data_IF_412773212022
#
_entry.id   IF_412773212022
#
_cell.length_a   1.000
_cell.length_b   1.000
_cell.length_c   1.000
_cell.angle_alpha   90.00
_cell.angle_beta   90.00
_cell.angle_gamma   90.00
#
_symmetry.space_group_name_H-M   'P 1'
#
loop_
_entity.id
_entity.type
_entity.pdbx_description
1 polymer ?
#
# COMPACT_ATOMS: atom_id res chain seq x y z
N UNK A 1 -9.72 -10.16 29.12
CA UNK A 1 -9.90 -9.00 29.42
C UNK A 1 -9.90 -7.96 28.05
N UNK A 2 -8.29 -7.40 28.28
CA UNK A 2 -8.08 -6.75 27.21
C UNK A 2 -8.55 -7.12 25.20
N UNK A 3 -8.34 -8.51 24.91
CA UNK A 3 -8.64 -8.85 23.84
C UNK A 3 -9.83 -8.96 23.37
N UNK A 4 -10.60 -9.28 24.58
CA UNK A 4 -12.15 -9.51 24.45
C UNK A 4 -12.85 -7.55 24.57
N UNK A 5 -12.02 -6.30 25.02
CA UNK A 5 -12.48 -5.22 24.68
C UNK A 5 -12.34 -4.67 23.57
N UNK A 6 -11.34 -5.31 22.80
CA UNK A 6 -11.01 -5.04 21.35
C UNK A 6 -11.89 -5.43 20.19
N UNK A 7 -12.27 -6.92 20.74
CA UNK A 7 -13.08 -7.86 19.89
C UNK A 7 -14.37 -6.81 19.81
N UNK A 8 -14.49 -6.71 20.83
CA UNK A 8 -16.19 -6.31 21.50
C UNK A 8 -16.30 -4.81 20.80
N UNK A 9 -15.34 -3.63 20.77
CA UNK A 9 -15.13 -2.52 19.92
C UNK A 9 -15.08 -2.77 18.67
N UNK A 10 -14.50 -3.51 17.76
CA UNK A 10 -14.55 -3.60 16.67
C UNK A 10 -15.81 -4.22 16.27
N UNK A 11 -16.47 -4.98 17.08
CA UNK A 11 -17.66 -5.87 16.58
C UNK A 11 -18.75 -4.76 16.53
N UNK A 12 -18.88 -3.95 18.08
CA UNK A 12 -19.61 -2.33 17.67
C UNK A 12 -19.68 -1.50 17.08
N UNK A 13 -18.30 -1.33 16.73
CA UNK A 13 -18.08 -0.25 15.39
C UNK A 13 -18.95 -1.13 13.97
N UNK A 14 -18.63 -2.45 14.06
CA UNK A 14 -19.05 -3.65 12.48
C UNK A 14 -20.98 -3.40 12.86
N UNK A 15 -21.15 -3.71 13.61
CA UNK A 15 -22.81 -3.80 13.96
C UNK A 15 -23.59 -1.97 14.10
N UNK A 16 -22.94 -1.35 14.95
CA UNK A 16 -23.80 -0.01 14.79
C UNK A 16 -23.38 0.78 13.11
N UNK A 17 -22.54 0.13 12.12
CA UNK A 17 -22.51 0.79 10.55
C UNK A 17 -23.41 -0.23 9.57
N UNK A 18 -23.34 -1.31 9.99
CA UNK A 18 -24.76 -2.64 9.22
C UNK A 18 -25.81 -2.65 9.96
N UNK A 19 -26.15 -2.67 10.92
CA UNK A 19 -27.42 -2.85 11.60
C UNK A 19 -28.08 -1.24 11.97
N UNK A 20 -27.44 -0.33 12.51
CA UNK A 20 -28.25 1.04 12.77
C UNK A 20 -27.92 1.88 11.71
N UNK A 21 -26.84 1.74 11.16
CA UNK A 21 -27.11 2.61 9.69
C UNK A 21 -25.98 3.58 10.14
N UNK A 22 -25.42 3.52 11.29
CA UNK A 22 -24.19 4.80 11.42
C UNK A 22 -23.51 5.40 10.21
N UNK A 23 -23.66 6.88 10.62
CA UNK A 23 -22.86 7.58 9.72
C UNK A 23 -21.37 6.97 9.47
N UNK A 24 -20.38 6.93 8.31
CA UNK A 24 -19.19 6.85 8.40
C UNK A 24 -18.26 7.58 9.17
N UNK A 25 -19.10 8.94 8.67
CA UNK A 25 -17.88 10.08 9.67
C UNK A 25 -18.28 10.56 11.01
N UNK A 26 -19.49 9.39 11.62
CA UNK A 26 -19.69 9.56 13.08
C UNK A 26 -18.91 8.30 13.56
N UNK A 27 -18.66 7.21 12.75
CA UNK A 27 -17.77 6.62 13.11
C UNK A 27 -16.28 6.69 13.33
N UNK A 28 -15.92 7.52 12.38
CA UNK A 28 -14.46 8.30 11.95
C UNK A 28 -13.81 9.25 13.08
N UNK A 29 -14.66 10.38 13.06
CA UNK A 29 -14.57 11.21 14.07
C UNK A 29 -14.96 11.25 15.20
N UNK A 30 -15.45 10.08 16.01
CA UNK A 30 -16.43 10.00 17.64
C UNK A 30 -16.13 8.52 17.93
N UNK A 31 -16.61 8.21 17.23
CA UNK A 31 -16.60 6.89 17.91
C UNK A 31 -14.92 6.16 18.01
N UNK A 32 -14.46 6.18 16.65
CA UNK A 32 -12.54 5.45 16.70
C UNK A 32 -11.83 6.14 17.91
N UNK A 33 -11.87 7.49 17.91
CA UNK A 33 -10.77 8.11 18.90
C UNK A 33 -11.31 8.07 20.11
N UNK A 34 -12.54 8.25 20.49
CA UNK A 34 -13.05 7.62 21.83
C UNK A 34 -12.92 6.34 22.19
N UNK A 35 -13.46 5.21 21.47
CA UNK A 35 -12.90 4.24 21.81
C UNK A 35 -11.37 3.99 21.96
N UNK A 36 -10.82 4.24 21.19
CA UNK A 36 -8.66 4.03 21.66
C UNK A 36 -8.62 4.94 22.81
N UNK A 37 -9.29 6.18 23.03
CA UNK A 37 -9.32 6.67 24.39
C UNK A 37 -9.22 5.77 25.30
N UNK A 38 -10.32 4.87 25.12
CA UNK A 38 -10.92 4.25 26.41
C UNK A 38 -10.46 3.24 26.63
N UNK A 39 -9.72 2.38 26.00
CA UNK A 39 -9.00 1.24 25.52
C UNK A 39 -7.72 1.72 26.18
N UNK A 40 -7.12 2.88 25.67
CA UNK A 40 -5.77 3.51 26.34
C UNK A 40 -5.71 3.78 27.58
N UNK A 41 -6.66 4.28 28.21
CA UNK A 41 -7.09 4.62 29.77
C UNK A 41 -7.09 3.06 30.71
N UNK A 42 -8.04 2.19 30.48
CA UNK A 42 -8.39 1.21 30.87
C UNK A 42 -6.83 0.43 30.77
N UNK A 43 -6.20 0.29 29.82
CA UNK A 43 -5.03 -0.51 29.79
C UNK A 43 -3.85 0.14 30.73
N UNK A 44 -3.82 1.66 30.51
CA UNK A 44 -3.05 2.37 31.69
C UNK A 44 -3.32 2.11 33.04
N UNK A 45 -4.72 2.14 33.43
CA UNK A 45 -4.91 1.46 34.67
C UNK A 45 -4.35 0.05 35.18
N UNK A 46 -4.73 -0.93 34.10
CA UNK A 46 -4.14 -2.56 34.28
C UNK A 46 -2.69 -2.60 34.19
N UNK A 47 -1.65 -2.03 33.77
CA UNK A 47 -0.25 -1.39 33.75
C UNK A 47 0.60 -1.01 34.33
N UNK A 48 -0.20 -0.08 35.29
CA UNK A 48 0.13 1.43 36.29
C UNK A 48 1.83 0.82 36.94
N UNK A 49 1.81 -0.46 37.11
CA UNK A 49 2.91 -0.70 37.94
C UNK A 49 4.12 -1.21 36.98
N UNK A 50 4.01 -1.37 35.41
CA UNK A 50 4.72 -2.05 34.52
C UNK A 50 5.53 -1.01 34.02
N UNK A 51 6.64 -0.54 34.09
CA UNK A 51 7.50 0.56 33.23
C UNK A 51 8.34 -0.56 32.13
N UNK A 52 8.36 0.55 30.65
CA UNK A 52 9.23 -0.05 30.04
C UNK A 52 10.65 -0.16 30.37
N UNK A 53 11.60 -0.92 30.09
CA UNK A 53 12.91 -1.31 30.00
C UNK A 53 13.76 -1.22 28.63
N UNK A 54 13.13 -0.60 27.98
CA UNK A 54 13.90 -0.50 26.49
C UNK A 54 14.85 0.55 26.44
N UNK A 55 16.13 0.21 26.51
CA UNK A 55 17.30 1.21 26.48
C UNK A 55 17.42 1.65 24.87
N UNK A 56 18.15 2.83 24.40
CA UNK A 56 18.29 3.68 23.19
C UNK A 56 17.00 3.64 22.59
N UNK A 57 15.94 4.72 22.86
CA UNK A 57 15.15 4.60 22.27
C UNK A 57 15.20 5.86 21.30
N UNK A 58 15.62 6.87 21.64
CA UNK A 58 16.04 7.80 21.04
C UNK A 58 16.77 7.61 19.58
N UNK A 59 17.59 6.74 19.75
CA UNK A 59 18.18 6.33 18.12
C UNK A 59 17.77 5.80 17.52
N UNK A 60 16.60 4.72 17.95
CA UNK A 60 15.72 4.34 17.19
C UNK A 60 14.61 4.77 16.32
N UNK A 61 14.06 6.34 17.04
CA UNK A 61 13.48 7.25 17.08
C UNK A 61 13.74 7.80 15.77
N UNK A 62 15.15 8.56 16.01
CA UNK A 62 16.09 8.99 15.00
C UNK A 62 16.03 8.24 13.64
N UNK A 63 16.47 6.98 13.65
CA UNK A 63 16.51 6.17 12.12
C UNK A 63 14.95 5.86 11.65
N UNK A 64 14.09 5.98 12.92
CA UNK A 64 12.63 5.68 12.47
C UNK A 64 12.17 7.18 11.64
N UNK A 65 12.73 8.08 12.34
CA UNK A 65 11.96 9.50 11.59
C UNK A 65 12.73 10.05 10.44
N UNK A 66 14.10 9.24 9.96
CA UNK A 66 14.63 9.51 8.55
C UNK A 66 14.09 8.60 7.66
N UNK A 67 14.01 7.29 7.70
CA UNK A 67 13.35 6.40 7.22
C UNK A 67 11.96 6.66 6.56
N UNK A 68 11.07 7.20 7.48
CA UNK A 68 9.86 8.05 7.45
C UNK A 68 9.94 9.28 6.57
N UNK A 69 11.17 10.37 7.10
CA UNK A 69 10.99 11.40 5.77
C UNK A 69 11.52 11.23 4.95
N UNK A 70 12.41 10.51 4.39
CA UNK A 70 12.75 9.80 2.99
C UNK A 70 11.85 9.16 2.22
N UNK A 71 10.94 8.09 3.16
CA UNK A 71 9.55 7.72 2.62
C UNK A 71 8.76 8.81 2.33
N UNK A 72 8.70 9.94 2.84
CA UNK A 72 7.68 10.79 2.77
C UNK A 72 8.29 11.64 1.35
N UNK A 73 9.39 11.92 1.04
CA UNK A 73 9.90 12.90 0.15
C UNK A 73 9.78 11.82 -1.01
N UNK A 74 10.22 10.62 -0.92
CA UNK A 74 9.80 9.79 -2.02
C UNK A 74 8.40 9.64 -2.89
N UNK A 75 7.80 9.30 -1.64
CA UNK A 75 6.44 9.10 -1.67
C UNK A 75 5.81 10.63 -2.85
N UNK A 76 6.13 11.49 -2.22
CA UNK A 76 5.64 12.68 -2.85
C UNK A 76 6.63 12.97 -4.13
N UNK A 77 7.79 13.21 -4.59
CA UNK A 77 8.62 13.23 -5.79
C UNK A 77 7.52 12.01 -6.82
N UNK A 78 7.48 10.97 -6.62
CA UNK A 78 6.64 10.04 -7.40
C UNK A 78 5.49 10.48 -8.07
N UNK A 79 4.86 11.68 -7.76
CA UNK A 79 3.66 12.54 -8.11
C UNK A 79 4.17 12.93 -9.58
N UNK A 80 5.16 13.45 -9.41
CA UNK A 80 5.96 14.17 -11.19
C UNK A 80 5.98 13.45 -11.65
N UNK A 81 5.83 11.45 -11.50
CA UNK A 81 5.81 10.60 -12.17
C UNK A 81 4.55 10.32 -12.60
N UNK A 82 3.31 10.26 -11.85
CA UNK A 82 2.47 10.05 -11.93
C UNK A 82 1.28 10.97 -11.82
N UNK A 83 1.45 12.28 -12.11
CA UNK A 83 0.56 13.63 -11.57
C UNK A 83 0.10 13.42 -10.49
N UNK A 84 -0.09 14.59 -9.72
CA UNK A 84 -1.13 14.58 -8.42
C UNK A 84 -2.50 15.00 -8.78
N UNK A 85 -3.34 14.33 -7.14
CA UNK A 85 -4.73 14.70 -7.52
C UNK A 85 -5.17 15.43 -6.10
N UNK A 86 -6.18 15.87 -5.86
CA UNK A 86 -6.77 16.23 -4.80
C UNK A 86 -6.70 14.95 -4.18
N UNK A 87 -6.85 15.37 -2.72
CA UNK A 87 -7.32 14.10 -1.79
C UNK A 87 -9.14 13.94 -1.58
N UNK A 88 -9.73 12.66 -1.97
CA UNK A 88 -11.05 13.02 -1.13
C UNK A 88 -11.46 13.57 -0.08
N UNK A 89 -10.43 13.64 0.95
CA UNK A 89 -10.44 13.76 2.36
C UNK A 89 -10.60 15.23 2.27
N UNK A 90 -10.25 16.13 1.37
CA UNK A 90 -10.24 17.46 1.01
C UNK A 90 -11.78 18.30 1.15
N UNK A 91 -12.30 18.59 2.11
CA UNK A 91 -13.37 19.13 2.03
C UNK A 91 -13.87 20.82 2.57
N UNK A 92 -11.30 21.45 2.32
CA UNK A 92 -11.74 22.39 2.68
C UNK A 92 -10.75 22.68 4.53
N UNK A 93 -10.63 23.82 4.83
CA UNK A 93 -9.55 23.75 5.64
C UNK A 93 -10.01 23.43 6.77
N UNK A 94 -11.28 23.63 7.18
CA UNK A 94 -11.93 23.32 8.42
C UNK A 94 -12.22 21.86 8.47
N UNK A 95 -12.57 20.98 7.17
CA UNK A 95 -12.40 19.88 7.21
C UNK A 95 -11.16 19.01 7.41
N UNK A 96 -9.90 19.76 6.89
CA UNK A 96 -8.52 19.15 7.41
C UNK A 96 -8.23 19.07 8.63
N UNK A 97 -8.58 20.30 9.45
CA UNK A 97 -8.53 20.25 10.83
C UNK A 97 -9.44 19.47 11.15
N UNK A 98 -10.36 18.88 10.94
CA UNK A 98 -11.00 17.72 11.91
C UNK A 98 -10.65 16.54 11.41
N UNK A 99 -10.17 16.32 10.26
CA UNK A 99 -9.53 14.67 9.40
C UNK A 99 -8.09 14.85 10.49
N UNK A 100 -7.33 15.47 11.04
CA UNK A 100 -6.01 15.82 11.36
C UNK A 100 -6.34 15.16 13.10
N UNK A 101 -7.41 16.12 13.48
CA UNK A 101 -7.53 15.66 14.92
C UNK A 101 -8.35 14.45 15.36
N UNK A 102 -9.06 13.84 14.21
CA UNK A 102 -9.72 12.47 14.72
C UNK A 102 -8.50 11.42 14.17
N UNK A 103 -7.82 11.63 13.32
CA UNK A 103 -6.72 10.69 12.92
C UNK A 103 -5.70 10.38 13.46
N UNK A 104 -5.06 11.45 13.68
CA UNK A 104 -4.23 11.73 15.25
C UNK A 104 -4.68 11.00 16.42
N UNK A 105 -5.87 11.99 17.37
CA UNK A 105 -6.37 11.52 18.53
C UNK A 105 -6.64 9.86 18.62
N UNK A 106 -7.26 9.21 17.08
CA UNK A 106 -7.26 7.76 17.02
C UNK A 106 -6.05 7.28 16.82
N UNK A 107 -4.45 7.63 15.96
CA UNK A 107 -3.67 6.99 16.07
C UNK A 107 -2.83 7.17 17.29
N UNK A 108 -3.08 7.78 18.21
CA UNK A 108 -2.12 8.08 19.44
C UNK A 108 -2.28 7.31 20.55
N UNK A 109 -4.22 7.12 20.40
CA UNK A 109 -4.67 6.53 21.29
C UNK A 109 -4.36 4.34 21.27
N UNK A 110 -5.02 4.35 19.80
CA UNK A 110 -4.75 2.66 19.24
C UNK A 110 -3.40 2.21 19.43
N UNK A 111 -2.40 3.43 19.63
CA UNK A 111 -0.58 2.46 19.42
C UNK A 111 0.08 2.79 20.41
N UNK A 112 -0.83 3.91 21.61
CA UNK A 112 -0.58 3.79 23.36
C UNK A 112 -0.78 2.40 24.16
N UNK A 113 -2.23 2.01 23.40
CA UNK A 113 -3.14 0.86 24.06
C UNK A 113 -1.95 0.23 23.77
N UNK A 114 -1.54 0.00 21.77
CA UNK A 114 -0.92 -1.20 21.45
C UNK A 114 0.28 -1.88 22.69
N UNK A 115 0.96 -0.30 22.84
CA UNK A 115 2.04 -0.19 23.37
C UNK A 115 2.25 -0.95 24.62
N UNK A 116 1.33 -0.33 25.63
CA UNK A 116 0.58 -1.12 27.75
C UNK A 116 0.20 -2.09 27.24
N UNK A 117 -0.42 -3.16 25.99
CA UNK A 117 -1.16 -4.24 25.78
C UNK A 117 0.25 -5.36 25.62
N UNK A 118 1.34 -4.68 25.33
CA UNK A 118 3.14 -5.85 25.11
C UNK A 118 3.70 -5.56 26.37
N UNK A 119 3.54 -4.47 27.39
CA UNK A 119 4.25 -4.55 28.63
C UNK A 119 3.44 -5.55 29.21
N UNK A 120 1.91 -5.82 28.96
CA UNK A 120 1.26 -6.85 30.12
C UNK A 120 1.55 -7.93 29.37
N UNK A 121 1.34 -8.40 28.12
CA UNK A 121 1.72 -9.99 27.56
C UNK A 121 3.18 -10.14 27.71
N UNK A 122 4.53 -9.18 27.81
CA UNK A 122 5.25 -9.55 28.12
C UNK A 122 6.28 -9.64 26.89
N UNK A 123 7.25 -9.28 26.15
CA UNK A 123 8.26 -9.78 25.46
C UNK A 123 8.92 -10.55 25.15
N UNK A 124 8.16 -12.14 25.76
CA UNK A 124 8.85 -13.44 25.53
C UNK A 124 7.93 -13.92 24.12
N UNK A 125 8.61 -14.64 23.55
CA UNK A 125 7.73 -15.27 22.35
C UNK A 125 7.08 -14.12 21.06
N UNK A 126 7.77 -13.74 20.63
CA UNK A 126 8.02 -12.04 20.09
C UNK A 126 7.14 -12.78 18.89
N UNK A 127 7.53 -13.87 17.87
CA UNK A 127 6.32 -14.40 16.68
C UNK A 127 4.81 -14.45 17.20
N UNK A 128 4.84 -15.37 18.09
CA UNK A 128 3.53 -16.11 18.67
C UNK A 128 2.18 -14.98 19.25
N UNK A 129 3.28 -14.01 20.07
CA UNK A 129 2.51 -12.92 20.89
C UNK A 129 2.63 -12.05 20.28
N UNK A 130 3.62 -11.29 19.01
CA UNK A 130 3.21 -10.43 18.19
C UNK A 130 1.79 -10.65 16.82
N UNK A 131 2.25 -11.54 16.64
CA UNK A 131 1.05 -12.05 15.66
C UNK A 131 -0.14 -11.91 16.38
N UNK A 132 -0.81 -12.56 17.56
CA UNK A 132 -2.19 -12.14 18.31
C UNK A 132 -1.94 -10.49 18.94
N UNK A 133 -0.90 -9.80 19.05
CA UNK A 133 -1.00 -8.32 18.91
C UNK A 133 -1.56 -7.27 17.64
N UNK A 134 -0.94 -8.14 16.14
CA UNK A 134 -1.56 -8.02 15.18
C UNK A 134 -2.32 -7.98 14.59
N UNK A 135 -2.84 -8.93 14.83
CA UNK A 135 -4.70 -9.96 14.72
C UNK A 135 -5.29 -9.03 15.42
N UNK A 136 -5.19 -8.63 16.81
CA UNK A 136 -6.61 -7.95 17.07
C UNK A 136 -6.48 -6.53 16.97
N UNK A 137 -5.13 -5.47 16.72
CA UNK A 137 -4.97 -4.61 16.35
C UNK A 137 -5.56 -4.09 15.07
N UNK A 138 -5.44 -4.75 14.38
CA UNK A 138 -5.98 -5.31 12.92
C UNK A 138 -7.64 -5.26 12.74
N UNK A 139 -8.10 -5.33 13.85
CA UNK A 139 -9.70 -5.51 14.05
C UNK A 139 -10.71 -4.36 13.74
N UNK A 140 -9.76 -3.25 14.60
CA UNK A 140 -10.74 -1.80 14.07
C UNK A 140 -10.64 -1.35 12.91
N UNK A 141 -9.92 -1.69 11.99
CA UNK A 141 -9.48 -1.17 10.88
C UNK A 141 -10.44 -2.34 9.81
N UNK A 142 -10.38 -3.54 10.14
CA UNK A 142 -10.95 -4.49 9.22
C UNK A 142 -12.78 -3.82 9.50
N UNK A 143 -13.32 -3.66 10.63
CA UNK A 143 -14.47 -2.98 10.89
C UNK A 143 -14.75 -2.44 9.79
N UNK A 144 -13.99 -1.40 9.76
CA UNK A 144 -14.34 -0.15 8.74
C UNK A 144 -14.35 -0.67 7.39
N UNK A 145 -13.82 -2.39 6.71
CA UNK A 145 -14.09 -2.34 5.52
C UNK A 145 -15.25 -3.22 5.20
N UNK A 146 -15.18 -4.52 6.33
CA UNK A 146 -16.61 -5.17 6.34
C UNK A 146 -17.61 -5.05 5.20
N UNK A 147 -18.66 -3.59 5.40
CA UNK A 147 -19.67 -3.71 4.45
C UNK A 147 -19.29 -3.06 2.99
N UNK A 148 -17.58 -2.73 2.75
CA UNK A 148 -17.62 -2.81 1.18
C UNK A 148 -17.26 -3.80 0.64
N UNK A 149 -16.49 -5.04 1.45
CA UNK A 149 -16.77 -6.60 1.49
C UNK A 149 -17.58 -7.12 0.70
N UNK A 150 -18.95 -6.70 1.09
CA UNK A 150 -20.26 -7.41 0.94
C UNK A 150 -21.05 -7.36 -0.36
N UNK A 151 -20.34 -5.98 -0.94
CA UNK A 151 -21.44 -4.73 -1.70
C UNK A 151 -20.59 -5.06 -2.96
N UNK A 152 -19.91 -5.54 -3.39
CA UNK A 152 -18.37 -5.89 -4.65
C UNK A 152 -18.30 -6.85 -5.11
N UNK A 153 -17.97 -6.57 -6.52
CA UNK A 153 -17.84 -8.07 -7.62
C UNK A 153 -16.66 -8.29 -7.41
N UNK A 154 -16.05 -9.49 -7.65
CA UNK A 154 -14.91 -10.27 -7.43
C UNK A 154 -13.69 -9.82 -7.32
N UNK A 155 -13.64 -8.76 -9.15
CA UNK A 155 -12.36 -8.15 -9.79
C UNK A 155 -11.93 -7.10 -8.64
N UNK A 156 -12.94 -6.50 -7.88
CA UNK A 156 -13.03 -5.33 -7.33
C UNK A 156 -12.59 -5.66 -5.81
N UNK A 157 -13.09 -7.24 -5.41
CA UNK A 157 -12.05 -7.82 -4.38
C UNK A 157 -10.48 -7.52 -3.93
N UNK A 158 -9.88 -8.08 -5.03
CA UNK A 158 -8.55 -7.80 -5.19
C UNK A 158 -8.06 -6.26 -5.06
N UNK A 159 -8.43 -5.10 -5.74
CA UNK A 159 -8.02 -3.76 -5.65
C UNK A 159 -8.38 -3.60 -3.83
N UNK A 160 -9.55 -4.22 -3.21
CA UNK A 160 -9.85 -3.46 -1.99
C UNK A 160 -8.91 -4.25 -0.75
N UNK A 161 -8.04 -4.81 -1.17
CA UNK A 161 -7.14 -6.38 -0.55
C UNK A 161 -6.06 -5.29 -0.91
N UNK A 162 -5.72 -4.85 -1.65
CA UNK A 162 -4.41 -4.29 -1.96
C UNK A 162 -4.48 -2.80 -1.84
N UNK A 163 -5.53 -2.04 -1.67
CA UNK A 163 -5.66 -0.55 -1.01
C UNK A 163 -5.85 -0.32 0.64
N UNK A 164 -6.11 -1.41 0.75
CA UNK A 164 -6.67 -1.57 2.39
C UNK A 164 -5.97 -2.58 3.09
N UNK A 165 -5.81 -3.65 3.17
CA UNK A 165 -5.82 -4.97 3.57
C UNK A 165 -4.37 -4.96 3.53
N UNK A 166 -3.65 -5.16 2.97
CA UNK A 166 -2.03 -5.23 2.59
C UNK A 166 -1.50 -3.68 3.26
N UNK A 167 -2.10 -2.57 2.99
CA UNK A 167 -1.03 -1.29 4.19
C UNK A 167 -1.48 -1.39 5.64
N UNK A 168 -2.67 -1.62 5.78
CA UNK A 168 -3.09 -1.98 7.15
C UNK A 168 -2.26 -3.14 7.92
N UNK A 169 -2.24 -4.32 7.20
CA UNK A 169 -1.36 -5.36 8.00
C UNK A 169 0.67 -5.07 7.78
N UNK A 170 0.80 -4.67 6.76
CA UNK A 170 2.16 -4.37 6.72
C UNK A 170 2.49 -3.19 8.39
N UNK A 171 1.49 -2.00 8.57
CA UNK A 171 1.47 -1.00 9.43
C UNK A 171 1.68 -1.39 10.71
N UNK A 172 0.48 -2.30 10.85
CA UNK A 172 0.14 -3.22 12.20
C UNK A 172 1.62 -4.04 12.29
N UNK A 173 2.04 -4.78 11.15
CA UNK A 173 3.32 -5.51 11.71
C UNK A 173 4.32 -5.05 12.06
N UNK A 174 4.78 -3.54 11.76
CA UNK A 174 5.85 -2.82 11.71
C UNK A 174 5.53 -1.71 13.38
N UNK A 175 4.29 -1.52 13.33
CA UNK A 175 4.17 -1.42 14.61
C UNK A 175 4.20 -2.05 15.99
N UNK A 176 3.47 -2.97 15.81
CA UNK A 176 4.10 -4.12 16.32
C UNK A 176 5.37 -4.13 16.86
N UNK A 177 6.20 -4.50 15.63
CA UNK A 177 7.75 -4.89 16.09
C UNK A 177 8.48 -3.80 16.95
N UNK A 178 8.03 -1.94 16.14
CA UNK A 178 8.44 -1.02 17.49
C UNK A 178 7.74 -0.76 18.47
N UNK A 179 6.86 -1.64 18.55
CA UNK A 179 6.32 -1.72 20.37
C UNK A 179 7.32 -2.72 20.91
N UNK A 180 8.01 -4.20 20.43
CA UNK A 180 8.90 -4.98 21.17
C UNK A 180 10.53 -4.23 20.89
N UNK A 181 10.74 -3.41 20.41
CA UNK A 181 12.01 -3.33 19.81
C UNK A 181 12.58 -1.55 19.92
N UNK A 182 11.29 -0.66 19.73
CA UNK A 182 11.84 0.93 19.65
C UNK A 182 10.81 1.42 20.81
N UNK A 183 9.75 0.98 21.23
CA UNK A 183 9.30 2.06 22.16
C UNK A 183 7.84 2.92 21.29
N UNK A 184 7.34 3.72 22.52
CA UNK A 184 5.88 4.19 21.70
C UNK A 184 6.33 5.22 21.00
N UNK A 185 7.92 6.15 21.12
CA UNK A 185 7.88 7.38 20.41
C UNK A 185 8.55 7.05 19.27
N UNK A 186 9.11 5.63 18.99
CA UNK A 186 9.20 5.54 17.27
C UNK A 186 7.60 5.20 16.76
N UNK A 187 7.09 4.48 17.38
CA UNK A 187 5.31 3.77 17.02
C UNK A 187 4.93 5.27 16.29
N UNK A 188 4.93 6.20 17.12
CA UNK A 188 4.29 7.26 17.23
C UNK A 188 4.42 7.99 16.17
N UNK A 189 6.19 8.07 15.89
CA UNK A 189 6.70 8.63 14.44
C UNK A 189 6.18 7.98 13.49
N UNK A 190 6.48 6.84 13.23
CA UNK A 190 5.91 6.13 11.95
C UNK A 190 4.42 6.43 11.72
N UNK A 191 3.46 6.33 12.85
CA UNK A 191 2.22 6.13 12.54
C UNK A 191 1.61 7.59 12.15
N UNK A 192 1.95 8.66 12.84
CA UNK A 192 2.12 10.46 12.45
C UNK A 192 2.38 10.19 11.13
N UNK A 193 3.73 10.06 10.68
CA UNK A 193 4.35 9.74 9.53
C UNK A 193 3.42 9.50 8.29
N UNK A 194 2.86 8.39 8.67
CA UNK A 194 1.63 7.68 7.29
C UNK A 194 0.73 8.43 7.63
N UNK A 195 -0.15 8.47 8.37
CA UNK A 195 -1.62 9.12 9.21
C UNK A 195 -1.41 10.54 8.10
N UNK A 196 -0.71 11.44 8.74
CA UNK A 196 -0.15 12.86 7.98
C UNK A 196 -0.14 12.98 6.34
N UNK A 197 0.70 11.74 5.62
CA UNK A 197 0.78 11.48 4.30
C UNK A 197 -0.22 11.65 3.78
N UNK A 198 -1.40 10.32 3.93
CA UNK A 198 -2.86 10.32 3.49
C UNK A 198 -3.39 11.45 3.89
N UNK A 199 -3.07 12.63 4.65
CA UNK A 199 -4.08 13.97 4.70
C UNK A 199 -3.64 14.91 3.89
N UNK A 200 -2.76 14.95 3.14
CA UNK A 200 -1.95 16.25 2.46
C UNK A 200 -3.26 16.31 1.17
N UNK A 201 -3.88 17.56 1.17
CA UNK A 201 -4.36 18.23 0.27
C UNK A 201 -4.35 17.80 -0.93
N UNK A 202 -3.41 17.76 -1.68
CA UNK A 202 -2.69 16.98 -2.99
C UNK A 202 -1.92 16.19 -2.73
N UNK A 203 -1.98 14.93 -3.39
CA UNK A 203 -1.50 13.89 -2.79
C UNK A 203 -0.84 12.95 -4.51
N UNK A 204 0.19 12.60 -4.75
CA UNK A 204 0.31 11.63 -5.77
C UNK A 204 -0.74 10.93 -6.30
N UNK A 205 -0.91 10.91 -7.94
CA UNK A 205 -2.15 9.76 -8.09
C UNK A 205 -1.29 8.37 -8.11
N UNK A 206 -1.51 7.51 -6.68
CA UNK A 206 -1.19 6.63 -7.44
C UNK A 206 -2.15 4.96 -7.00
N UNK A 207 -2.04 4.49 -8.13
CA UNK A 207 -3.08 2.79 -8.09
C UNK A 207 -3.34 2.33 -7.16
N UNK A 208 -3.94 1.40 -6.79
CA UNK A 208 -4.06 0.63 -5.46
C UNK A 208 -2.64 -0.37 -5.48
N UNK A 209 -2.13 -0.84 -6.10
CA UNK A 209 -0.79 -1.75 -6.04
C UNK A 209 0.32 -0.53 -6.15
N UNK A 210 0.84 0.17 -6.47
CA UNK A 210 1.47 1.13 -5.71
C UNK A 210 1.83 1.32 -4.50
N UNK A 211 0.29 1.60 -4.01
CA UNK A 211 0.23 2.15 -2.57
C UNK A 211 0.52 0.97 -1.60
N UNK A 212 0.36 -0.30 -1.90
CA UNK A 212 0.46 -2.08 -1.13
C UNK A 212 1.99 -1.95 -0.98
N UNK A 213 2.53 -1.97 -2.76
CA UNK A 213 3.98 -2.04 -2.37
C UNK A 213 4.90 -0.97 -1.77
N UNK A 214 4.38 0.05 -1.94
CA UNK A 214 5.10 1.31 -1.36
C UNK A 214 5.04 1.22 0.18
N UNK A 215 3.85 0.25 0.72
CA UNK A 215 3.48 0.10 2.22
C UNK A 215 4.84 -1.46 2.89
N UNK A 216 4.88 -1.87 1.82
CA UNK A 216 5.22 -3.05 1.94
C UNK A 216 7.30 -2.74 1.78
N UNK A 217 7.35 -1.62 0.59
CA UNK A 217 8.76 -1.89 0.39
C UNK A 217 9.19 -0.29 1.83
N UNK A 218 8.57 0.55 2.20
CA UNK A 218 9.15 1.31 3.63
C UNK A 218 8.76 0.20 4.77
N UNK A 219 7.86 -0.56 4.82
CA UNK A 219 8.03 -1.15 6.06
C UNK A 219 8.81 -2.15 6.10
N UNK A 220 9.30 -3.05 5.04
CA UNK A 220 10.65 -3.99 5.08
C UNK A 220 11.66 -3.11 5.01
N UNK A 221 11.77 -1.92 4.92
CA UNK A 221 13.26 -0.75 4.70
C UNK A 221 13.53 -0.86 6.31
N UNK A 222 12.67 -0.02 7.21
CA UNK A 222 12.11 0.16 8.36
C UNK A 222 12.73 -1.18 9.48
N UNK A 223 12.50 -2.56 9.14
CA UNK A 223 12.19 -3.81 9.73
C UNK A 223 14.01 -3.74 9.84
N UNK A 224 14.43 -3.52 8.32
CA UNK A 224 15.53 -4.00 8.28
C UNK A 224 17.01 -3.45 8.77
N UNK A 225 16.23 -1.65 8.38
CA UNK A 225 17.41 -1.04 9.63
C UNK A 225 17.50 -1.18 10.67
N UNK A 226 16.36 -1.37 11.41
CA UNK A 226 16.11 -1.41 12.79
C UNK A 226 16.66 -2.89 13.08
N UNK A 227 16.79 -3.78 12.22
CA UNK A 227 17.42 -5.59 12.85
C UNK A 227 19.01 -5.32 12.95
N UNK A 228 19.29 -4.54 11.78
CA UNK A 228 20.67 -4.30 11.81
C UNK A 228 21.39 -3.71 12.81
N UNK A 229 20.53 -2.74 13.21
CA UNK A 229 21.17 -2.20 14.55
C UNK A 229 21.30 -2.98 16.06
N UNK A 230 20.58 -3.59 16.04
CA UNK A 230 20.84 -4.73 16.64
C UNK A 230 21.78 -5.82 16.62
N UNK A 231 21.83 -6.38 15.44
CA UNK A 231 22.89 -7.63 15.11
C UNK A 231 24.36 -7.07 15.55
N UNK A 232 24.70 -5.94 15.36
CA UNK A 232 26.02 -5.25 15.43
C UNK A 232 26.86 -5.51 17.24
N UNK A 233 25.58 -5.26 17.68
CA UNK A 233 25.99 -5.29 19.05
C UNK A 233 25.98 -7.07 19.98
N UNK A 234 25.20 -7.64 19.39
CA UNK A 234 25.22 -8.82 19.83
C UNK A 234 26.48 -10.30 19.32
N UNK A 235 27.26 -9.53 18.26
CA UNK A 235 28.64 -10.09 18.12
C UNK A 235 29.47 -10.04 19.54
N UNK A 236 28.98 -9.59 20.33
CA UNK A 236 29.80 -9.41 22.18
C UNK A 236 28.84 -10.42 22.86
N UNK A 237 28.14 -10.75 22.46
CA UNK A 237 27.29 -11.53 23.52
C UNK A 237 26.42 -12.93 22.20
N UNK A 238 26.79 -14.33 22.56
CA UNK A 238 26.66 -15.25 21.91
C UNK A 238 25.48 -16.16 21.99
N UNK A 239 24.94 -15.61 22.84
CA UNK A 239 23.47 -16.38 23.06
C UNK A 239 21.87 -15.25 22.85
N UNK A 240 20.76 -15.46 22.19
CA UNK A 240 19.20 -15.86 22.59
C UNK A 240 18.66 -14.65 21.82
N UNK A 241 19.09 -14.06 20.60
CA UNK A 241 17.85 -13.43 19.81
C UNK A 241 17.42 -13.61 18.40
N UNK A 242 18.31 -15.34 18.13
CA UNK A 242 17.84 -15.57 16.81
C UNK A 242 16.53 -15.06 15.87
N UNK A 243 15.57 -15.33 16.96
CA UNK A 243 14.00 -15.56 15.91
C UNK A 243 13.52 -14.26 15.57
N UNK A 244 14.01 -12.85 15.90
CA UNK A 244 13.42 -12.00 15.22
C UNK A 244 14.04 -11.53 14.28
N UNK A 245 15.26 -11.76 14.23
CA UNK A 245 16.20 -11.40 12.88
C UNK A 245 14.78 -11.52 11.21
N UNK A 246 14.34 -13.48 11.53
CA UNK A 246 13.97 -13.60 10.37
C UNK A 246 12.63 -12.90 10.29
N UNK A 247 12.04 -11.70 11.06
CA UNK A 247 11.04 -11.28 10.73
C UNK A 247 11.26 -10.00 9.48
N UNK A 248 12.63 -9.01 9.61
CA UNK A 248 12.76 -8.54 8.80
C UNK A 248 13.40 -8.75 7.46
N UNK A 249 14.14 -10.44 7.41
CA UNK A 249 14.50 -11.19 6.41
C UNK A 249 13.08 -12.22 5.09
N UNK A 250 11.91 -12.61 6.49
CA UNK A 250 10.88 -12.66 6.07
C UNK A 250 10.08 -11.68 5.08
N UNK A 251 10.26 -10.24 5.54
CA UNK A 251 9.11 -8.86 5.32
C UNK A 251 10.22 -9.26 3.57
N UNK A 252 11.38 -8.59 3.66
CA UNK A 252 12.49 -8.82 2.46
C UNK A 252 11.94 -9.64 1.43
N UNK A 253 11.82 -10.87 1.80
CA UNK A 253 10.93 -11.88 1.14
C UNK A 253 10.01 -12.08 0.50
N UNK A 254 8.79 -11.59 1.41
CA UNK A 254 7.50 -11.04 0.93
C UNK A 254 7.49 -10.06 0.00
N UNK A 255 8.51 -8.90 0.32
CA UNK A 255 8.26 -7.89 -0.54
C UNK A 255 9.10 -8.20 -2.10
N UNK A 256 10.28 -9.00 -1.94
CA UNK A 256 10.43 -9.70 -3.67
C UNK A 256 9.51 -10.66 -4.31
N UNK A 257 8.76 -11.34 -3.79
CA UNK A 257 7.96 -11.87 -3.59
C UNK A 257 6.62 -11.31 -4.30
N UNK A 258 6.35 -10.77 -3.72
CA UNK A 258 5.63 -9.00 -4.16
C UNK A 258 5.68 -8.85 -5.84
N UNK A 259 6.46 -7.81 -5.42
CA UNK A 259 7.36 -7.16 -6.81
C UNK A 259 7.59 -8.03 -7.84
N UNK A 260 8.08 -9.42 -7.66
CA UNK A 260 8.01 -10.68 -8.49
C UNK A 260 6.62 -10.65 -9.01
N UNK A 261 5.55 -10.91 -8.44
CA UNK A 261 4.34 -11.01 -8.47
C UNK A 261 3.67 -10.18 -9.55
N UNK A 262 3.94 -9.11 -9.22
CA UNK A 262 3.90 -8.03 -9.38
C UNK A 262 4.48 -7.61 -11.52
N UNK A 263 5.83 -7.85 -11.39
CA UNK A 263 6.55 -7.84 -12.56
C UNK A 263 6.16 -8.93 -13.50
N UNK A 264 5.48 -10.22 -13.00
CA UNK A 264 5.41 -11.44 -13.71
C UNK A 264 3.54 -11.24 -14.50
N UNK A 265 3.07 -10.10 -13.66
CA UNK A 265 1.49 -9.77 -14.18
C UNK A 265 1.10 -10.88 -14.04
N UNK A 266 1.08 -11.25 -12.73
CA UNK A 266 -0.06 -12.27 -12.02
C UNK A 266 -1.16 -11.84 -11.50
N UNK A 267 -0.92 -10.53 -11.22
CA UNK A 267 -2.05 -8.95 -11.25
C UNK A 267 -2.57 -8.67 -12.27
N UNK A 268 -4.11 -8.53 -11.97
CA UNK A 268 -4.48 -7.41 -13.07
C UNK A 268 -3.99 -6.42 -13.73
N UNK A 269 -2.49 -5.84 -13.16
CA UNK A 269 -1.56 -4.78 -13.39
C UNK A 269 -0.12 -5.41 -13.71
N UNK A 270 0.64 -4.86 -15.05
CA UNK A 270 2.03 -5.80 -14.81
C UNK A 270 2.49 -4.26 -15.72
N UNK A 271 3.87 -4.25 -15.00
CA UNK A 271 5.06 -3.03 -16.46
C UNK A 271 4.99 -3.82 -17.43
N UNK A 272 5.39 -2.71 -18.56
CA UNK A 272 6.01 -3.69 -19.60
C UNK A 272 6.39 -2.23 -20.60
N UNK A 273 7.64 -2.40 -20.84
CA UNK A 273 8.59 -1.22 -21.29
C UNK A 273 8.62 -1.02 -22.62
N UNK A 274 8.13 0.31 -22.98
CA UNK A 274 8.08 0.74 -24.57
C UNK A 274 9.63 0.65 -25.04
N UNK A 275 9.59 -0.12 -26.30
CA UNK A 275 10.86 -0.42 -26.76
C UNK A 275 11.34 0.51 -28.13
N UNK A 276 9.82 1.05 -28.42
CA UNK A 276 10.00 1.83 -30.02
C UNK A 276 9.31 3.33 -30.06
N UNK A 277 9.75 4.48 -30.82
CA UNK A 277 9.74 5.82 -30.86
C UNK A 277 7.82 6.08 -31.66
N UNK A 278 7.14 4.81 -31.60
CA UNK A 278 5.89 4.94 -32.26
C UNK A 278 4.77 5.44 -31.39
N UNK A 279 5.08 5.66 -30.35
CA UNK A 279 4.04 6.33 -28.99
C UNK A 279 4.15 7.95 -28.65
N UNK A 280 5.62 8.60 -29.22
CA UNK A 280 5.85 9.53 -29.08
C UNK A 280 5.12 11.09 -29.35
N UNK A 281 4.70 12.04 -28.68
CA UNK A 281 5.33 12.12 -27.63
C UNK A 281 5.04 12.24 -26.42
N UNK A 282 3.56 11.01 -26.07
CA UNK A 282 3.41 10.51 -25.11
C UNK A 282 3.89 9.66 -24.42
N UNK A 283 4.61 8.70 -24.83
CA UNK A 283 5.40 7.82 -24.07
C UNK A 283 6.46 7.62 -25.25
N UNK A 284 7.53 7.69 -24.65
CA UNK A 284 9.11 7.30 -25.14
C UNK A 284 9.69 5.98 -24.70
N UNK A 285 10.87 5.60 -26.43
CA UNK A 285 11.28 4.69 -26.25
C UNK A 285 12.10 4.55 -24.43
N UNK A 286 11.71 3.55 -23.72
CA UNK A 286 12.78 3.39 -22.44
C UNK A 286 11.85 3.74 -21.35
N UNK A 287 10.57 4.50 -21.55
CA UNK A 287 9.63 4.36 -20.63
C UNK A 287 9.07 2.89 -20.27
N UNK A 288 8.42 3.07 -18.80
CA UNK A 288 7.66 1.84 -18.48
C UNK A 288 6.67 2.34 -18.34
N UNK A 289 5.51 1.70 -18.48
CA UNK A 289 4.56 1.95 -18.52
C UNK A 289 3.25 0.47 -18.13
N UNK A 290 2.47 0.95 -17.28
CA UNK A 290 1.70 -0.08 -16.50
C UNK A 290 0.54 -0.42 -17.09
N UNK A 291 -0.21 -1.23 -17.32
CA UNK A 291 -1.12 -2.13 -18.49
C UNK A 291 -2.00 -2.97 -17.22
N UNK A 292 -3.14 -2.53 -17.41
CA UNK A 292 -4.28 -3.48 -16.79
C UNK A 292 -4.48 -4.07 -17.82
N UNK A 293 -4.55 -5.56 -17.37
CA UNK A 293 -4.87 -6.68 -18.16
C UNK A 293 -6.31 -6.63 -18.63
N UNK A 294 -6.60 -6.78 -19.70
CA UNK A 294 -8.25 -6.97 -20.60
C UNK A 294 -9.31 -7.65 -19.57
N UNK A 295 -10.38 -7.15 -19.55
CA UNK A 295 -11.16 -8.01 -19.35
C UNK A 295 -12.58 -7.58 -20.09
N UNK A 296 -13.65 -8.60 -20.27
CA UNK A 296 -14.85 -8.13 -21.05
C UNK A 296 -15.59 -6.58 -20.20
N UNK A 297 -15.65 -6.37 -19.38
CA UNK A 297 -16.48 -5.30 -18.53
C UNK A 297 -15.30 -3.99 -19.11
N UNK A 298 -14.35 -3.87 -19.54
CA UNK A 298 -13.99 -3.18 -19.37
C UNK A 298 -14.29 -2.33 -20.70
N UNK A 299 -14.46 -1.17 -20.56
CA UNK A 299 -15.03 -0.07 -21.96
C UNK A 299 -13.98 0.43 -21.96
N UNK A 300 -13.67 0.31 -23.66
CA UNK A 300 -12.59 0.95 -24.46
C UNK A 300 -13.22 1.76 -25.21
N UNK A 301 -12.63 2.95 -25.24
CA UNK A 301 -13.21 4.04 -25.71
C UNK A 301 -12.11 4.43 -26.62
N UNK A 302 -12.85 5.40 -28.22
CA UNK A 302 -11.82 6.08 -29.15
C UNK A 302 -10.58 6.95 -28.15
N UNK A 303 -9.59 7.08 -28.98
CA UNK A 303 -8.42 7.57 -27.86
C UNK A 303 -8.06 6.60 -26.70
N UNK A 304 -8.17 5.53 -26.28
CA UNK A 304 -7.43 4.61 -25.06
C UNK A 304 -6.37 4.19 -25.99
N UNK A 305 -5.43 4.38 -25.22
CA UNK A 305 -4.02 3.61 -25.14
C UNK A 305 -4.26 1.78 -24.86
N UNK A 306 -4.21 1.19 -25.92
CA UNK A 306 -4.06 -0.55 -25.21
C UNK A 306 -2.63 -1.14 -25.46
N UNK A 307 -2.42 -2.11 -25.37
CA UNK A 307 -1.52 -3.26 -25.19
C UNK A 307 -2.30 -4.29 -25.84
N UNK A 308 -1.69 -4.70 -27.33
CA UNK A 308 -2.22 -6.02 -28.06
C UNK A 308 -1.24 -7.34 -28.46
N UNK A 309 -1.51 -8.19 -28.99
CA UNK A 309 -0.51 -9.26 -29.47
C UNK A 309 -0.74 -9.26 -31.10
N UNK A 310 -0.12 -9.09 -31.74
CA UNK A 310 -0.33 -9.42 -33.18
C UNK A 310 1.52 -9.82 -33.94
N UNK A 311 1.07 -11.40 -34.33
CA UNK A 311 2.15 -12.13 -34.85
C UNK A 311 2.95 -12.81 -33.60
N UNK A 312 3.08 -12.78 -32.47
CA UNK A 312 3.65 -13.21 -31.45
C UNK A 312 4.08 -11.51 -31.00
N UNK A 313 4.00 -10.41 -31.42
CA UNK A 313 4.74 -9.42 -31.36
C UNK A 313 4.00 -8.47 -30.07
N UNK A 314 4.11 -8.11 -29.32
CA UNK A 314 3.31 -6.86 -28.26
C UNK A 314 3.71 -5.59 -28.52
N UNK A 315 2.55 -4.76 -29.06
CA UNK A 315 2.13 -3.93 -29.50
C UNK A 315 1.47 -2.96 -28.76
N UNK A 316 1.97 -1.73 -28.44
CA UNK A 316 1.27 -0.86 -27.51
C UNK A 316 0.72 0.79 -28.39
N UNK A 317 -0.51 0.69 -28.90
CA UNK A 317 -0.78 1.61 -29.92
C UNK A 317 -2.03 2.58 -29.23
N UNK A 318 -2.69 3.59 -29.51
CA UNK A 318 -4.26 4.40 -29.88
C UNK A 318 -5.06 3.79 -29.89
N UNK A 319 -6.62 3.68 -29.94
CA UNK A 319 -7.22 3.02 -30.71
C UNK A 319 -7.86 4.25 -31.16
N UNK A 320 -7.94 4.72 -32.72
CA UNK A 320 -8.31 5.55 -33.48
C UNK A 320 -10.04 5.60 -33.59
N UNK A 321 -10.41 4.41 -33.92
CA UNK A 321 -11.81 3.85 -34.38
C UNK A 321 -12.00 2.54 -33.89
N UNK A 322 -13.75 2.34 -33.57
CA UNK A 322 -14.24 1.41 -33.11
C UNK A 322 -15.24 0.64 -34.10
N UNK A 323 -14.95 -0.54 -34.58
CA UNK A 323 -16.19 -0.67 -35.54
C UNK A 323 -16.57 -2.20 -34.80
N UNK A 324 -17.46 -2.51 -35.60
CA UNK A 324 -18.29 -4.15 -35.33
C UNK A 324 -18.18 -5.12 -36.82
N UNK A 325 -17.17 -6.28 -36.71
CA UNK A 325 -17.04 -6.99 -37.96
C UNK A 325 -17.54 -8.22 -37.54
N UNK A 326 -18.55 -8.82 -38.09
CA UNK A 326 -19.44 -9.99 -37.99
C UNK A 326 -20.24 -10.50 -36.55
N UNK A 327 -20.30 -8.95 -35.95
CA UNK A 327 -21.11 -9.10 -34.42
C UNK A 327 -19.92 -9.26 -33.57
N UNK A 328 -18.67 -9.34 -33.55
CA UNK A 328 -17.52 -8.67 -32.69
C UNK A 328 -16.87 -7.59 -32.77
N UNK A 329 -16.81 -6.74 -31.86
CA UNK A 329 -15.77 -5.61 -31.69
C UNK A 329 -14.41 -5.76 -32.52
N UNK A 330 -14.09 -4.39 -33.11
CA UNK A 330 -12.58 -4.35 -33.87
C UNK A 330 -12.17 -3.07 -33.71
N UNK A 331 -10.99 -3.09 -33.35
CA UNK A 331 -10.67 -1.80 -32.94
C UNK A 331 -9.17 -1.51 -34.28
N UNK A 332 -9.23 -0.39 -34.65
CA UNK A 332 -8.62 0.29 -35.50
C UNK A 332 -7.59 0.97 -34.46
N UNK A 333 -6.06 0.62 -34.49
CA UNK A 333 -5.01 1.27 -33.74
C UNK A 333 -4.14 2.12 -34.69
N UNK A 334 -3.65 2.78 -33.83
CA UNK A 334 -2.22 3.95 -34.36
C UNK A 334 -1.35 4.08 -33.75
N UNK A 335 -0.05 4.18 -33.88
CA UNK A 335 0.82 4.80 -32.75
C UNK A 335 0.79 6.14 -33.19
N UNK A 336 0.77 6.80 -32.07
CA UNK A 336 0.90 8.35 -31.75
C UNK A 336 2.26 9.10 -32.94
N UNK A 337 3.15 8.58 -32.96
CA UNK A 337 3.47 9.12 -34.16
C UNK A 337 3.84 8.09 -35.04
N UNK A 338 2.95 7.60 -35.58
CA UNK A 338 3.04 7.03 -36.98
C UNK A 338 2.43 7.79 -37.48
N UNK A 339 2.66 7.97 -39.08
CA UNK A 339 1.70 8.62 -40.20
C UNK A 339 0.18 8.24 -40.45
N UNK A 340 0.27 6.68 -40.88
CA UNK A 340 -0.94 5.90 -41.05
C UNK A 340 -1.34 5.14 -40.04
N UNK A 341 -2.41 4.71 -39.68
CA UNK A 341 -3.04 3.76 -39.34
C UNK A 341 -2.36 2.28 -39.55
N UNK A 342 -2.23 1.10 -38.41
CA UNK A 342 -1.77 -0.14 -38.66
C UNK A 342 -2.45 -1.10 -39.23
N UNK A 343 -1.73 -1.63 -40.19
CA UNK A 343 -2.00 -1.99 -41.61
C UNK A 343 -3.30 -3.64 -40.72
N UNK A 344 -3.06 -3.84 -40.10
CA UNK A 344 -4.64 -4.80 -39.15
C UNK A 344 -5.10 -4.03 -38.33
N UNK A 345 -6.50 -4.81 -38.00
CA UNK A 345 -7.53 -4.64 -37.53
C UNK A 345 -7.17 -5.61 -35.53
N UNK A 346 -7.90 -4.53 -34.78
CA UNK A 346 -7.34 -5.88 -33.68
C UNK A 346 -8.26 -6.61 -33.02
N UNK A 347 -8.71 -7.14 -32.95
CA UNK A 347 -9.84 -8.29 -32.17
C UNK A 347 -9.97 -8.48 -30.63
N UNK A 348 -10.97 -8.41 -29.94
CA UNK A 348 -11.03 -8.70 -28.93
C UNK A 348 -10.02 -9.87 -27.93
N UNK A 349 -9.93 -10.56 -28.51
CA UNK A 349 -9.14 -11.86 -28.35
C UNK A 349 -7.35 -11.47 -28.47
N UNK A 350 -7.10 -9.92 -29.08
CA UNK A 350 -5.75 -9.95 -29.55
C UNK A 350 -5.27 -8.89 -28.24
N UNK A 351 -6.19 -8.50 -27.45
CA UNK A 351 -6.56 -7.24 -26.63
C UNK A 351 -5.89 -8.00 -25.18
N UNK A 352 -4.75 -7.41 -24.90
CA UNK A 352 -3.82 -7.72 -23.52
C UNK A 352 -3.87 -6.51 -22.01
N UNK A 353 -4.38 -5.32 -22.87
CA UNK A 353 -4.56 -4.98 -21.94
C UNK A 353 -4.55 -3.38 -22.41
N UNK A 354 -5.19 -2.12 -21.37
CA UNK A 354 -5.18 -0.86 -21.52
C UNK A 354 -4.01 0.11 -20.18
N UNK A 355 -3.26 0.65 -21.00
CA UNK A 355 -2.30 1.42 -20.77
C UNK A 355 -2.54 2.51 -19.35
N UNK A 356 -2.68 2.94 -18.30
CA UNK A 356 -3.49 3.35 -17.23
C UNK A 356 -2.50 4.07 -16.30
N UNK A 357 -0.66 4.00 -16.54
CA UNK A 357 0.40 4.67 -16.17
C UNK A 357 1.36 4.64 -16.90
N UNK A 358 2.71 5.51 -16.37
CA UNK A 358 4.14 6.11 -16.93
C UNK A 358 4.77 5.70 -15.92
N UNK A 359 6.06 5.33 -16.36
CA UNK A 359 7.03 5.66 -15.71
C UNK A 359 8.50 5.79 -16.64
N UNK A 360 9.03 7.42 -16.54
CA UNK A 360 9.77 7.72 -17.22
C UNK A 360 10.93 6.78 -17.34
N UNK A 361 12.04 6.49 -18.34
CA UNK A 361 13.41 6.18 -18.21
C UNK A 361 13.54 4.69 -17.41
N UNK A 362 12.71 3.79 -16.57
CA UNK A 362 13.08 2.87 -15.87
C UNK A 362 12.44 1.36 -16.75
N UNK A 363 12.25 1.67 -17.92
CA UNK A 363 12.02 0.76 -19.00
C UNK A 363 13.97 0.32 -19.70
N UNK A 364 14.49 1.56 -19.41
CA UNK A 364 15.61 1.45 -20.11
C UNK A 364 16.33 -0.09 -19.92
N UNK A 365 16.99 -0.52 -18.69
CA UNK A 365 17.25 -2.07 -18.67
C UNK A 365 16.24 -3.10 -19.89
N UNK A 366 15.61 -3.34 -19.50
CA UNK A 366 15.03 -3.70 -20.33
C UNK A 366 14.98 -3.83 -22.15
N UNK A 367 15.00 -2.83 -22.68
CA UNK A 367 15.14 -2.07 -23.74
C UNK A 367 16.72 -2.35 -23.82
N UNK A 368 17.70 -2.38 -23.25
CA UNK A 368 18.91 -2.61 -23.61
C UNK A 368 19.15 -3.95 -23.71
N UNK A 369 18.90 -4.93 -22.82
CA UNK A 369 18.64 -6.27 -22.53
C UNK A 369 18.34 -6.69 -23.77
N UNK A 370 17.07 -6.56 -24.30
CA UNK A 370 16.59 -6.84 -25.37
C UNK A 370 17.51 -6.78 -26.50
N UNK A 371 17.74 -5.22 -27.22
CA UNK A 371 18.56 -5.14 -27.96
C UNK A 371 20.09 -6.53 -27.58
N UNK A 372 20.43 -6.62 -26.77
CA UNK A 372 21.70 -7.27 -26.48
C UNK A 372 21.50 -8.72 -26.51
N UNK A 373 20.31 -9.34 -26.56
CA UNK A 373 20.16 -10.70 -27.16
C UNK A 373 19.25 -11.22 -28.38
N UNK A 374 19.43 -10.10 -29.31
CA UNK A 374 19.08 -10.06 -30.33
C UNK A 374 20.15 -8.83 -31.48
N UNK A 375 21.20 -8.61 -31.11
CA UNK A 375 22.65 -8.73 -31.82
C UNK A 375 23.15 -10.12 -31.84
#
# INVERSE_FOLDING_TARGET
MVLMSVVLWAAVVTALRTVVGVSPQFLLYVLQPLGALVLALGLRWVTRDKRDRLHRTNEKVGITASVMALWAIVYFLSGLLFTYAHNPLWGGVWQMVLNVIAYVAFGVGIEYARHRFILLIGRRQPLLRGGVVVAVFMLPYIALVIPQLVAVSSASVIELIGTILIPVLVQNIVLTYLAYTAGLQSMLVYRMATDLLLLLPIAPRHDWYMVAMGSLLVGTILLLTLDRTRQDRSRVFHFRHRHINWVGESAFGLTLVGLVLFMTGVFSYHPIAIMSGSMSPIYNRGDMVVVQQYNPEMDIQRGTIVQYTVDGASITHRVVEISTTQGKLVYTTKGDNNADNDPWQVTTDQLRGVVRGRIPLIGYPTVLLNEWMHR
#
